data_IF_380855883351
#
_entry.id   IF_380855883351
#
_cell.length_a   1.000
_cell.length_b   1.000
_cell.length_c   1.000
_cell.angle_alpha   90.00
_cell.angle_beta   90.00
_cell.angle_gamma   90.00
#
_symmetry.space_group_name_H-M   'P 1'
#
loop_
_entity.id
_entity.type
_entity.pdbx_description
1 polymer ?
#
# COMPACT_ATOMS: atom_id res chain seq x y z
N UNK A 1 7.81 11.06 25.20
CA UNK A 1 7.53 11.66 23.94
C UNK A 1 5.85 11.78 24.07
N UNK A 2 4.95 12.28 23.06
CA UNK A 2 3.30 12.31 23.09
C UNK A 2 3.19 11.37 21.78
N UNK A 3 2.40 10.26 22.17
CA UNK A 3 1.78 9.20 21.19
C UNK A 3 0.28 10.33 20.72
N UNK A 4 0.06 10.33 19.57
CA UNK A 4 -1.38 10.83 19.17
C UNK A 4 -1.62 9.69 17.81
N UNK A 5 -2.72 9.58 17.64
CA UNK A 5 -3.76 9.07 16.01
C UNK A 5 -3.39 9.93 14.92
N UNK A 6 -2.86 9.19 14.03
CA UNK A 6 -2.18 9.89 12.78
C UNK A 6 -4.24 9.94 11.97
N UNK A 7 -4.69 11.25 12.43
CA UNK A 7 -6.24 11.69 11.88
C UNK A 7 -6.20 11.24 10.24
N UNK A 8 -5.25 11.49 9.30
CA UNK A 8 -5.31 11.44 7.54
C UNK A 8 -4.85 10.19 7.02
N UNK A 9 -4.24 9.51 8.14
CA UNK A 9 -3.57 8.00 7.31
C UNK A 9 -4.28 7.18 6.89
N UNK A 10 -5.03 7.15 5.64
CA UNK A 10 -5.49 6.12 5.60
C UNK A 10 -4.76 5.54 3.96
N UNK A 11 -4.30 4.17 4.27
CA UNK A 11 -3.88 3.59 2.79
C UNK A 11 -5.21 3.21 1.65
N UNK A 12 -4.60 3.59 0.29
CA UNK A 12 -5.97 3.28 -0.71
C UNK A 12 -6.22 1.72 -0.72
N UNK A 13 -7.24 1.41 0.11
CA UNK A 13 -7.71 0.36 0.12
C UNK A 13 -8.06 -0.32 -1.55
N UNK A 14 -8.76 1.02 -1.84
CA UNK A 14 -9.10 0.67 -3.25
C UNK A 14 -8.48 -0.08 -4.49
N UNK A 15 -6.96 0.46 -4.41
CA UNK A 15 -6.34 0.00 -5.36
C UNK A 15 -6.00 -1.61 -5.02
N UNK A 16 -6.13 -1.83 -3.83
CA UNK A 16 -5.89 -3.53 -4.07
C UNK A 16 -7.06 -4.24 -4.24
N UNK A 17 -8.58 -2.98 -3.64
CA UNK A 17 -9.30 -4.15 -3.90
C UNK A 17 -9.52 -4.51 -5.68
N UNK A 18 -9.33 -3.61 -6.40
CA UNK A 18 -8.89 -4.03 -7.35
C UNK A 18 -8.34 -4.49 -8.18
N UNK A 19 -7.45 -4.33 -7.82
CA UNK A 19 -5.79 -5.54 -7.74
C UNK A 19 -6.77 -7.19 -7.43
N UNK A 20 -7.16 -7.33 -6.53
CA UNK A 20 -7.87 -8.24 -6.36
C UNK A 20 -8.88 -8.85 -7.30
N UNK A 21 -9.78 -8.14 -7.64
CA UNK A 21 -10.50 -8.17 -8.78
C UNK A 21 -10.48 -8.52 -10.29
N UNK A 22 -9.34 -7.81 -10.49
CA UNK A 22 -7.89 -7.63 -12.00
C UNK A 22 -7.61 -9.26 -11.60
N UNK A 23 -7.24 -9.56 -10.63
CA UNK A 23 -6.66 -10.97 -10.54
C UNK A 23 -7.40 -12.22 -11.34
N UNK A 24 -8.74 -11.94 -9.89
CA UNK A 24 -9.63 -13.17 -10.61
C UNK A 24 -10.31 -13.08 -12.16
N UNK A 25 -10.41 -11.59 -12.43
CA UNK A 25 -11.25 -11.59 -13.66
C UNK A 25 -10.24 -11.82 -14.91
N UNK A 26 -8.40 -11.96 -14.74
CA UNK A 26 -7.60 -12.49 -15.29
C UNK A 26 -8.06 -14.19 -15.40
N UNK A 27 -8.24 -14.93 -14.35
CA UNK A 27 -8.04 -16.38 -14.29
C UNK A 27 -9.30 -16.86 -14.89
N UNK A 28 -10.33 -15.92 -14.88
CA UNK A 28 -11.81 -16.70 -15.06
C UNK A 28 -12.04 -16.32 -16.60
N UNK A 29 -10.97 -15.12 -17.32
CA UNK A 29 -11.14 -14.90 -18.92
C UNK A 29 -9.80 -16.11 -19.46
N UNK A 30 -9.16 -16.10 -18.81
CA UNK A 30 -8.05 -16.85 -19.30
C UNK A 30 -8.66 -18.61 -19.52
N UNK A 31 -9.39 -18.73 -18.16
CA UNK A 31 -10.32 -20.10 -18.42
C UNK A 31 -11.09 -20.50 -19.54
N UNK A 32 -11.89 -19.14 -19.87
CA UNK A 32 -13.00 -18.75 -20.77
C UNK A 32 -12.59 -18.62 -22.20
N UNK A 33 -11.60 -18.18 -22.66
CA UNK A 33 -10.65 -18.23 -23.53
C UNK A 33 -9.23 -18.69 -23.57
N UNK A 34 -9.67 -20.26 -23.33
CA UNK A 34 -7.99 -20.58 -23.61
C UNK A 34 -7.35 -21.18 -25.06
N UNK A 35 -8.80 -21.43 -25.60
CA UNK A 35 -8.29 -21.62 -27.21
C UNK A 35 -7.71 -20.40 -28.24
N UNK A 36 -8.40 -19.52 -27.79
CA UNK A 36 -7.79 -17.93 -28.34
C UNK A 36 -6.54 -17.65 -27.51
N UNK A 37 -6.41 -18.07 -26.41
CA UNK A 37 -4.97 -17.38 -26.28
C UNK A 37 -3.67 -18.48 -26.45
N UNK A 38 -4.33 -19.47 -25.95
CA UNK A 38 -3.11 -20.12 -26.76
C UNK A 38 -2.34 -20.11 -28.45
N UNK A 39 -3.19 -20.09 -29.19
CA UNK A 39 -3.28 -19.59 -30.45
C UNK A 39 -2.77 -18.27 -30.68
N UNK A 40 -2.65 -17.01 -29.15
CA UNK A 40 -2.17 -15.71 -29.20
C UNK A 40 -1.65 -15.40 -27.95
N UNK A 41 -0.29 -16.84 -28.07
CA UNK A 41 0.32 -16.81 -26.76
C UNK A 41 1.46 -15.57 -26.03
N UNK A 42 1.52 -14.64 -27.45
CA UNK A 42 1.91 -13.29 -26.88
C UNK A 42 1.01 -12.49 -25.95
N UNK A 43 -0.32 -12.73 -25.97
CA UNK A 43 -1.41 -11.99 -25.32
C UNK A 43 -0.99 -11.70 -24.01
N UNK A 44 -1.15 -13.39 -23.32
CA UNK A 44 -0.51 -14.07 -22.39
C UNK A 44 0.73 -13.13 -21.56
N UNK A 45 1.26 -13.18 -21.94
CA UNK A 45 2.67 -12.22 -21.79
C UNK A 45 2.33 -10.56 -21.55
N UNK A 46 1.32 -10.00 -22.74
CA UNK A 46 1.12 -8.59 -22.41
C UNK A 46 0.14 -8.40 -20.68
N UNK A 47 -0.99 -9.17 -20.86
CA UNK A 47 -1.93 -10.00 -19.60
C UNK A 47 -0.88 -9.68 -18.29
N UNK A 48 0.27 -10.30 -18.76
CA UNK A 48 0.88 -11.32 -16.90
C UNK A 48 1.73 -9.64 -16.77
N UNK A 49 2.26 -8.76 -17.80
CA UNK A 49 3.38 -7.80 -17.73
C UNK A 49 2.37 -6.30 -17.38
N UNK A 50 0.85 -6.56 -17.42
CA UNK A 50 0.44 -5.59 -17.50
C UNK A 50 -0.09 -5.51 -15.60
N UNK A 51 -0.74 -6.85 -15.59
CA UNK A 51 -0.81 -7.11 -13.94
C UNK A 51 0.41 -7.04 -12.90
N UNK A 52 1.37 -7.58 -13.48
CA UNK A 52 2.84 -7.59 -12.66
C UNK A 52 3.25 -5.47 -12.48
N UNK A 53 2.81 -4.67 -13.47
CA UNK A 53 3.22 -3.80 -13.92
C UNK A 53 2.51 -2.63 -12.67
N UNK A 54 1.16 -2.84 -12.88
CA UNK A 54 0.03 -2.63 -11.64
C UNK A 54 0.32 -2.68 -10.75
N UNK A 55 0.85 -3.77 -10.42
CA UNK A 55 0.87 -4.44 -8.92
C UNK A 55 2.06 -3.66 -8.14
N UNK A 56 3.50 -4.03 -9.04
CA UNK A 56 4.55 -2.65 -8.70
C UNK A 56 4.05 -1.32 -8.27
N UNK A 57 3.30 -0.86 -9.42
CA UNK A 57 3.07 0.75 -8.98
C UNK A 57 2.20 0.79 -7.39
N UNK A 58 1.46 0.12 -7.78
CA UNK A 58 0.31 0.00 -6.35
C UNK A 58 1.39 -0.35 -5.21
N UNK A 59 1.97 -1.35 -5.23
CA UNK A 59 2.52 -1.23 -4.05
C UNK A 59 3.90 -0.08 -3.88
N UNK A 60 4.62 0.38 -4.59
CA UNK A 60 5.30 1.26 -4.90
C UNK A 60 4.76 2.69 -4.14
N UNK A 61 3.73 2.91 -4.63
CA UNK A 61 2.97 4.01 -4.17
C UNK A 61 1.97 4.19 -2.98
N UNK A 62 1.64 2.96 -2.09
CA UNK A 62 1.82 2.57 -1.02
C UNK A 62 2.74 2.57 -0.12
N UNK A 63 3.98 2.16 -0.47
CA UNK A 63 5.10 2.13 0.37
C UNK A 63 5.77 3.70 0.48
N UNK A 64 5.71 4.20 -0.52
CA UNK A 64 5.87 5.92 -1.04
C UNK A 64 4.85 6.87 -0.14
N UNK A 65 3.73 6.77 0.17
CA UNK A 65 2.91 7.23 1.46
C UNK A 65 3.21 7.06 2.92
N UNK A 66 3.50 5.36 2.81
CA UNK A 66 4.29 5.44 3.76
C UNK A 66 5.06 5.94 4.65
N UNK A 67 5.99 5.81 3.93
CA UNK A 67 7.72 6.40 4.24
C UNK A 67 7.84 8.08 4.09
N UNK A 68 6.63 8.54 3.43
CA UNK A 68 6.43 10.14 2.99
C UNK A 68 5.02 10.69 4.19
N UNK A 69 4.90 10.47 5.07
CA UNK A 69 3.90 10.70 5.95
C UNK A 69 4.08 12.70 6.13
N UNK A 70 2.99 13.31 6.15
CA UNK A 70 3.33 14.50 6.07
C UNK A 70 2.75 15.06 7.80
N UNK A 71 3.82 15.53 8.38
CA UNK A 71 3.05 16.14 10.17
C UNK A 71 1.48 16.76 9.85
N UNK A 72 0.16 16.34 10.58
CA UNK A 72 -0.81 17.21 10.33
C UNK A 72 -0.79 18.44 11.07
N UNK A 73 0.48 18.88 11.86
CA UNK A 73 0.30 20.16 12.98
C UNK A 73 0.92 21.07 12.08
N UNK A 74 2.36 20.57 11.00
CA UNK A 74 3.58 21.22 10.49
C UNK A 74 3.77 21.22 9.03
N UNK A 75 3.09 20.16 8.93
CA UNK A 75 3.37 19.60 7.37
C UNK A 75 4.96 19.15 6.83
N UNK A 76 5.44 19.08 8.26
CA UNK A 76 6.65 18.79 8.48
C UNK A 76 6.97 17.31 7.71
N UNK A 77 8.56 16.71 7.27
CA UNK A 77 8.93 15.73 7.16
C UNK A 77 8.77 14.57 8.44
N UNK A 78 7.91 13.76 8.57
CA UNK A 78 8.32 12.91 9.53
C UNK A 78 9.56 11.56 8.99
N UNK A 79 9.59 10.70 10.22
CA UNK A 79 10.45 9.74 9.59
C UNK A 79 9.62 8.79 10.57
N UNK A 80 9.29 7.28 9.46
CA UNK A 80 8.87 6.54 10.24
C UNK A 80 10.02 5.59 11.01
N UNK A 81 9.18 5.82 12.17
CA UNK A 81 10.38 5.18 13.22
C UNK A 81 9.36 3.87 13.37
N UNK A 82 10.01 2.43 13.85
CA UNK A 82 9.79 1.07 14.34
C UNK A 82 9.96 1.37 15.21
N UNK A 83 9.23 1.98 16.61
CA UNK A 83 9.18 1.71 17.92
C UNK A 83 8.41 0.87 18.70
N UNK A 84 8.34 -0.37 18.57
CA UNK A 84 8.36 -1.30 19.53
C UNK A 84 7.88 -0.89 20.60
N UNK A 85 9.01 -0.11 21.40
CA UNK A 85 8.60 0.29 22.87
C UNK A 85 7.24 1.51 23.40
N UNK A 86 6.88 2.01 22.34
CA UNK A 86 6.21 3.02 22.38
C UNK A 86 4.59 2.80 21.38
N UNK A 87 4.91 2.14 20.58
CA UNK A 87 3.56 1.43 19.71
C UNK A 87 4.27 0.21 19.31
N UNK A 88 3.55 -0.93 20.13
CA UNK A 88 3.72 -2.49 20.34
C UNK A 88 3.22 -2.94 18.98
N UNK A 89 3.50 -3.21 18.08
CA UNK A 89 3.19 -2.94 16.53
C UNK A 89 2.10 -2.83 15.67
N UNK A 90 2.34 -1.03 15.70
CA UNK A 90 1.74 -0.33 15.10
C UNK A 90 3.03 0.63 14.02
N UNK A 91 2.76 0.56 13.19
CA UNK A 91 3.56 1.72 12.43
C UNK A 91 3.52 2.87 13.02
N UNK A 92 4.36 3.83 13.12
CA UNK A 92 4.47 5.16 13.97
C UNK A 92 5.18 6.14 12.70
N UNK A 93 5.06 7.52 13.02
CA UNK A 93 5.57 8.31 12.31
C UNK A 93 6.11 9.45 13.13
N UNK A 94 7.56 9.88 13.57
CA UNK A 94 7.73 10.33 14.47
C UNK A 94 8.22 11.82 13.64
N UNK A 95 7.88 12.93 14.12
CA UNK A 95 7.88 14.55 14.12
C UNK A 95 9.00 15.76 14.50
N UNK A 96 9.85 15.66 13.80
CA UNK A 96 11.24 16.12 14.72
C UNK A 96 10.42 17.58 15.25
N UNK A 97 10.10 18.17 14.88
CA UNK A 97 9.79 19.41 14.43
C UNK A 97 8.76 19.91 15.67
N UNK A 98 7.95 18.94 15.49
CA UNK A 98 6.36 19.44 16.57
C UNK A 98 6.96 17.92 17.98
N UNK A 99 8.18 17.03 17.74
CA UNK A 99 8.29 16.00 19.01
C UNK A 99 6.99 15.16 19.32
N UNK A 100 6.66 15.09 18.26
CA UNK A 100 5.24 14.19 18.56
C UNK A 100 5.67 13.10 17.86
N UNK A 101 4.46 11.21 18.56
CA UNK A 101 4.68 10.17 17.73
C UNK A 101 3.53 10.09 17.26
N UNK A 102 3.40 9.89 15.75
CA UNK A 102 2.18 9.70 14.96
C UNK A 102 1.81 8.38 14.63
N UNK A 103 1.02 7.39 15.39
CA UNK A 103 0.69 6.16 15.20
C UNK A 103 -0.44 6.01 14.15
N UNK A 104 0.30 5.43 13.02
CA UNK A 104 -0.42 5.09 11.63
C UNK A 104 -1.32 4.34 11.74
N UNK A 105 -1.84 3.29 12.65
CA UNK A 105 -2.62 2.90 12.96
C UNK A 105 -2.61 1.38 11.88
N UNK A 106 -1.53 1.15 11.35
CA UNK A 106 -1.42 -0.13 10.65
C UNK A 106 -0.56 -0.87 11.23
N UNK A 107 -0.97 -2.11 11.70
CA UNK A 107 -0.43 -2.90 12.66
C UNK A 107 -1.26 -4.25 13.39
N UNK A 108 -1.01 -4.93 13.64
CA UNK A 108 -1.51 -6.13 14.77
C UNK A 108 -2.54 -5.59 16.23
N UNK A 109 -3.38 -4.86 15.70
CA UNK A 109 -3.88 -4.79 16.80
C UNK A 109 -5.51 -3.50 16.44
N UNK A 110 -6.24 -5.28 16.59
CA UNK A 110 -7.62 -4.90 16.39
C UNK A 110 -8.64 -4.16 15.28
#
# INVERSE_FOLDING_TARGET
MRVKKHENFAIPKKHFIFLGLLLIASQAGAYMANEFLTRNSYLIGYIVIFILGYGCLVFAMSFYKLYHVPCPTCHGKTKTKSSRKETPDNWSAYCSKCDVLWDLGIGNGD
#
